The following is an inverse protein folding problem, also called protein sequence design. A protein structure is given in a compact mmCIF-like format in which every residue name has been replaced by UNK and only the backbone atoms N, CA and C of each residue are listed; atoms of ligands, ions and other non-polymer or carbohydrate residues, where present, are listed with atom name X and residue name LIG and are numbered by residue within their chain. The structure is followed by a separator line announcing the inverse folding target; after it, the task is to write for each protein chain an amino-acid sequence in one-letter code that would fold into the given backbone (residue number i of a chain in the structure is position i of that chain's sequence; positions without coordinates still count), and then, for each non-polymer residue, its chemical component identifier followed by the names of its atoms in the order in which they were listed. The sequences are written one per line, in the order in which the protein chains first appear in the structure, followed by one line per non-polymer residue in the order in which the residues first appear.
data_IF_331675001544
#
_entry.id   IF_331675001544
#
_cell.length_a   1.000
_cell.length_b   1.000
_cell.length_c   1.000
_cell.angle_alpha   90.00
_cell.angle_beta   90.00
_cell.angle_gamma   90.00
#
_symmetry.space_group_name_H-M   'P 1'
#
loop_
_entity.id
_entity.type
_entity.pdbx_description
1 polymer ?
#
# COMPACT_ATOMS: atom_id res chain seq x y z
N UNK A 1 -18.15 -7.75 -7.47
CA UNK A 1 -18.19 -8.15 -6.06
C UNK A 1 -19.74 -8.02 -5.81
N UNK A 2 -20.64 -7.24 -5.51
CA UNK A 2 -21.59 -6.83 -5.53
C UNK A 2 -22.88 -8.31 -6.60
N UNK A 3 -22.73 -8.01 -7.85
CA UNK A 3 -23.53 -8.62 -8.98
C UNK A 3 -23.20 -10.37 -7.91
N UNK A 4 -21.99 -10.62 -7.74
CA UNK A 4 -21.67 -11.91 -7.27
C UNK A 4 -22.62 -12.37 -6.29
N UNK A 5 -22.52 -11.53 -5.10
CA UNK A 5 -23.13 -11.48 -3.90
C UNK A 5 -24.81 -11.63 -3.95
N UNK A 6 -25.01 -11.17 -4.99
CA UNK A 6 -26.53 -11.42 -5.06
C UNK A 6 -26.86 -12.24 -5.94
N UNK A 7 -26.33 -13.20 -6.80
CA UNK A 7 -26.66 -13.96 -7.68
C UNK A 7 -26.33 -15.59 -6.43
N UNK A 8 -25.62 -15.32 -5.83
CA UNK A 8 -25.03 -16.16 -4.04
C UNK A 8 -26.36 -15.90 -3.38
N UNK A 9 -27.19 -15.03 -3.15
CA UNK A 9 -28.24 -14.85 -2.17
C UNK A 9 -29.55 -15.25 -3.19
N UNK A 10 -29.38 -15.31 -4.27
CA UNK A 10 -30.23 -16.32 -5.22
C UNK A 10 -30.26 -17.67 -4.58
N UNK A 11 -29.13 -18.36 -4.67
CA UNK A 11 -29.21 -19.72 -4.63
C UNK A 11 -28.79 -19.74 -3.03
N UNK A 12 -28.55 -19.07 -2.14
CA UNK A 12 -28.34 -19.72 -1.43
C UNK A 12 -29.07 -18.74 -0.02
N UNK A 13 -30.26 -17.73 -0.16
CA UNK A 13 -30.70 -16.71 0.59
C UNK A 13 -29.40 -15.69 0.75
N UNK A 14 -30.21 -14.54 0.91
CA UNK A 14 -29.57 -13.07 1.76
C UNK A 14 -28.88 -13.46 2.57
N UNK A 15 -27.75 -12.64 3.84
CA UNK A 15 -27.85 -12.90 5.23
C UNK A 15 -29.01 -12.26 5.64
N UNK A 16 -28.47 -13.10 7.16
CA UNK A 16 -30.25 -13.12 7.87
C UNK A 16 -30.42 -11.62 8.23
N UNK A 17 -29.78 -10.60 8.90
CA UNK A 17 -30.76 -9.26 8.96
C UNK A 17 -30.59 -8.48 7.22
N UNK A 18 -30.63 -8.67 6.33
CA UNK A 18 -30.55 -7.90 5.31
C UNK A 18 -32.07 -7.49 4.71
N UNK A 19 -32.04 -6.02 4.63
CA UNK A 19 -33.07 -5.43 4.85
C UNK A 19 -32.81 -3.94 3.82
N UNK A 20 -33.39 -3.89 2.82
CA UNK A 20 -33.01 -2.91 1.38
C UNK A 20 -33.64 -1.81 2.39
N UNK A 21 -34.57 -1.26 3.01
CA UNK A 21 -34.60 0.05 3.41
C UNK A 21 -33.53 0.33 4.58
N UNK A 22 -33.22 -0.51 5.51
CA UNK A 22 -31.99 -0.11 6.20
C UNK A 22 -30.62 0.44 5.46
N UNK A 23 -30.71 -0.04 4.32
CA UNK A 23 -29.36 0.71 3.39
C UNK A 23 -29.74 1.74 2.22
N UNK A 24 -31.31 2.10 2.51
CA UNK A 24 -31.19 3.13 1.73
C UNK A 24 -30.47 4.76 1.43
N UNK A 25 -29.91 4.60 2.78
CA UNK A 25 -29.31 6.09 3.32
C UNK A 25 -27.54 5.82 3.05
N UNK A 26 -27.21 4.81 2.40
CA UNK A 26 -25.80 4.06 2.30
C UNK A 26 -25.25 4.41 1.12
N UNK A 27 -23.91 5.56 1.12
CA UNK A 27 -23.87 6.60 -0.22
C UNK A 27 -23.21 5.33 -1.37
N UNK A 28 -22.60 4.12 -0.82
CA UNK A 28 -22.47 2.71 -1.48
C UNK A 28 -23.91 2.77 -2.49
N UNK A 29 -24.81 2.18 -2.08
CA UNK A 29 -26.03 1.76 -2.35
C UNK A 29 -26.77 2.99 -3.39
N UNK A 30 -26.35 3.78 -3.12
CA UNK A 30 -27.04 4.78 -3.89
C UNK A 30 -26.22 4.98 -5.20
N UNK A 31 -24.98 4.69 -5.31
CA UNK A 31 -23.77 4.82 -6.66
C UNK A 31 -24.66 3.45 -7.26
N UNK A 32 -24.47 2.82 -6.49
CA UNK A 32 -24.98 1.30 -7.25
C UNK A 32 -26.62 1.44 -7.98
N UNK A 33 -27.18 2.13 -6.95
CA UNK A 33 -28.92 2.50 -7.91
C UNK A 33 -28.47 3.71 -9.19
N UNK A 34 -27.45 4.29 -9.16
CA UNK A 34 -27.38 5.51 -9.67
C UNK A 34 -26.60 4.78 -11.43
N UNK A 35 -25.54 3.63 -10.91
CA UNK A 35 -24.44 3.75 -12.43
C UNK A 35 -25.51 2.43 -12.43
N UNK A 36 -25.89 0.99 -11.88
CA UNK A 36 -26.64 -0.35 -12.30
C UNK A 36 -27.41 -0.27 -11.50
N UNK A 37 -28.83 0.71 -11.99
CA UNK A 37 -30.25 0.20 -11.64
C UNK A 37 -30.51 -1.28 -11.99
N UNK A 38 -30.40 -1.89 -12.86
CA UNK A 38 -30.49 -3.09 -12.59
C UNK A 38 -30.33 -4.35 -11.61
N UNK A 39 -29.20 -4.15 -11.20
CA UNK A 39 -27.93 -4.82 -10.02
C UNK A 39 -28.55 -4.19 -8.64
N UNK A 40 -29.32 -3.00 -8.46
CA UNK A 40 -29.67 -2.67 -7.70
C UNK A 40 -31.73 -3.18 -6.95
N UNK A 41 -32.01 -3.31 -8.43
CA UNK A 41 -33.50 -3.42 -8.40
C UNK A 41 -32.99 -4.98 -7.77
N UNK A 42 -32.48 -6.21 -8.76
CA UNK A 42 -31.95 -7.28 -7.87
C UNK A 42 -31.85 -7.53 -6.79
N UNK A 43 -30.89 -7.03 -6.20
CA UNK A 43 -30.30 -6.62 -4.60
C UNK A 43 -31.51 -6.63 -4.09
N UNK A 44 -32.57 -5.43 -4.21
CA UNK A 44 -33.67 -5.20 -3.51
C UNK A 44 -34.40 -6.41 -3.54
N UNK A 45 -34.61 -6.93 -4.10
CA UNK A 45 -35.72 -8.22 -4.57
C UNK A 45 -34.78 -9.71 -3.68
N UNK A 46 -33.75 -9.77 -4.02
CA UNK A 46 -33.33 -11.02 -4.01
C UNK A 46 -32.22 -10.76 -2.40
N UNK A 47 -31.68 -9.65 -2.26
CA UNK A 47 -30.71 -9.34 -1.44
C UNK A 47 -29.36 -9.88 -1.23
N UNK A 48 -28.60 -9.35 -1.06
CA UNK A 48 -26.92 -10.35 -1.07
C UNK A 48 -26.53 -10.95 0.14
N UNK A 49 -25.64 -12.21 -0.79
CA UNK A 49 -25.17 -13.22 0.51
C UNK A 49 -24.42 -12.77 1.78
N UNK A 50 -23.34 -11.74 1.25
CA UNK A 50 -22.39 -11.13 2.07
C UNK A 50 -22.52 -9.62 2.68
N UNK A 51 -22.86 -9.40 3.82
CA UNK A 51 -22.71 -8.14 4.58
C UNK A 51 -21.47 -7.32 3.81
N UNK A 52 -20.31 -7.55 4.37
CA UNK A 52 -19.28 -6.48 4.07
C UNK A 52 -18.56 -7.39 2.67
N UNK A 53 -18.20 -6.48 1.70
CA UNK A 53 -17.59 -7.22 0.70
C UNK A 53 -16.52 -6.44 -0.32
N UNK A 54 -16.01 -5.54 0.47
CA UNK A 54 -14.24 -5.15 0.28
C UNK A 54 -14.01 -4.52 1.54
N UNK A 55 -13.15 -4.97 1.35
CA UNK A 55 -11.82 -4.04 2.75
C UNK A 55 -10.55 -3.56 2.22
N UNK A 56 -9.81 -2.83 2.49
CA UNK A 56 -9.01 -2.67 2.68
C UNK A 56 -7.57 -3.01 3.75
N UNK A 57 -7.51 -4.56 3.47
CA UNK A 57 -6.07 -4.83 4.61
C UNK A 57 -4.91 -4.21 4.29
N UNK A 58 -3.90 -4.58 5.24
CA UNK A 58 -2.88 -4.11 5.52
C UNK A 58 -1.66 -4.91 4.57
N UNK A 59 -2.10 -5.79 4.07
CA UNK A 59 -1.68 -6.64 3.05
C UNK A 59 0.13 -6.80 2.48
N UNK A 60 0.72 -6.91 4.14
CA UNK A 60 1.88 -6.48 3.96
C UNK A 60 2.48 -7.60 3.62
N UNK A 61 2.63 -9.06 3.71
CA UNK A 61 3.19 -10.13 2.57
C UNK A 61 3.16 -9.83 1.13
N UNK A 62 1.69 -9.39 0.91
CA UNK A 62 1.21 -9.12 -0.69
C UNK A 62 1.91 -8.27 -1.46
N UNK A 63 2.06 -7.27 -0.93
CA UNK A 63 2.81 -6.16 -0.57
C UNK A 63 3.92 -6.71 -1.11
N UNK A 64 4.46 -6.99 -0.73
CA UNK A 64 6.07 -7.55 -0.72
C UNK A 64 6.30 -7.94 -1.95
N UNK A 65 5.53 -8.73 -2.47
CA UNK A 65 5.77 -9.86 -3.70
C UNK A 65 5.49 -9.13 -4.65
N UNK A 66 4.57 -8.12 -4.91
CA UNK A 66 3.91 -7.26 -5.69
C UNK A 66 4.94 -6.27 -6.07
N UNK A 67 5.85 -5.88 -4.98
CA UNK A 67 6.82 -5.14 -4.71
C UNK A 67 6.14 -3.57 -5.03
N UNK A 68 4.98 -3.59 -3.93
CA UNK A 68 4.44 -1.82 -4.08
C UNK A 68 4.47 -2.01 -2.58
N UNK A 69 3.60 -0.85 -2.05
CA UNK A 69 3.23 -0.49 -0.71
C UNK A 69 2.19 -1.17 -0.10
N UNK A 70 1.81 -1.53 0.98
CA UNK A 70 0.79 -1.88 1.64
C UNK A 70 -0.29 -1.05 2.01
N UNK A 71 -1.47 -1.52 1.60
CA UNK A 71 -3.31 -0.42 2.12
C UNK A 71 -3.23 0.77 0.81
N UNK A 72 -3.52 1.55 1.26
CA UNK A 72 -3.46 2.53 -0.17
C UNK A 72 -2.60 3.94 0.95
N UNK A 73 -1.63 3.54 1.41
CA UNK A 73 -0.59 4.24 1.73
C UNK A 73 0.63 4.56 0.42
N UNK A 74 1.35 5.67 0.54
CA UNK A 74 2.82 6.28 -0.37
C UNK A 74 4.27 5.42 0.40
N UNK A 75 4.69 5.34 -0.38
CA UNK A 75 5.76 4.97 0.38
C UNK A 75 6.57 5.50 1.29
N UNK A 76 7.20 4.94 2.52
CA UNK A 76 7.91 5.93 3.53
C UNK A 76 8.92 6.79 3.36
N UNK A 77 9.93 5.51 2.51
CA UNK A 77 10.84 5.95 2.17
C UNK A 77 11.47 5.72 0.79
N UNK A 78 11.81 6.08 -0.20
CA UNK A 78 12.02 5.44 -1.27
C UNK A 78 13.32 4.79 -1.30
N UNK A 79 14.21 5.15 -0.47
CA UNK A 79 15.38 5.10 -0.37
C UNK A 79 15.79 4.76 1.21
N UNK A 80 16.68 3.65 1.99
CA UNK A 80 17.16 3.99 3.57
C UNK A 80 18.35 3.41 3.53
N UNK A 81 19.00 4.09 4.40
CA UNK A 81 20.69 3.20 5.19
C UNK A 81 20.02 2.30 5.77
N UNK A 82 20.55 0.91 5.84
CA UNK A 82 19.77 -0.44 7.03
C UNK A 82 21.13 -0.90 7.46
N UNK A 83 21.40 -0.42 8.51
CA UNK A 83 21.88 -1.13 9.86
C UNK A 83 21.80 -3.11 9.82
N UNK A 84 22.99 -3.72 10.09
CA UNK A 84 22.57 -5.02 10.34
C UNK A 84 23.64 -5.23 10.89
N UNK A 85 23.72 -6.10 12.19
CA UNK A 85 24.46 -6.71 12.81
C UNK A 85 25.39 -7.63 12.47
N UNK A 86 26.96 -7.60 12.44
CA UNK A 86 27.71 -8.73 11.81
C UNK A 86 27.47 -9.68 12.98
N UNK A 87 27.33 -11.09 12.53
CA UNK A 87 27.42 -11.99 12.97
C UNK A 87 29.16 -12.13 13.73
N UNK A 88 28.91 -12.99 14.73
CA UNK A 88 30.20 -13.85 15.15
C UNK A 88 31.10 -14.43 14.40
N UNK A 89 30.04 -15.11 13.53
CA UNK A 89 30.87 -16.17 12.35
C UNK A 89 31.44 -15.43 11.36
N UNK A 90 30.84 -13.88 10.89
CA UNK A 90 31.45 -13.41 9.75
C UNK A 90 32.41 -12.17 10.09
N UNK A 91 33.58 -13.23 10.40
CA UNK A 91 35.35 -12.71 10.62
C UNK A 91 35.94 -11.71 10.49
N UNK A 92 35.96 -11.94 8.86
CA UNK A 92 36.51 -11.05 7.74
C UNK A 92 35.58 -9.85 7.25
N UNK A 93 34.31 -9.45 8.45
CA UNK A 93 33.53 -8.39 7.96
C UNK A 93 34.24 -6.89 8.62
N UNK A 94 34.58 -5.89 7.77
CA UNK A 94 34.94 -4.84 8.58
C UNK A 94 33.62 -3.63 8.94
N UNK A 95 33.51 -3.61 10.07
CA UNK A 95 32.12 -2.74 10.56
C UNK A 95 32.45 -1.75 9.98
N UNK A 96 31.25 -1.09 9.46
CA UNK A 96 30.94 0.68 8.78
C UNK A 96 30.41 1.16 10.31
N UNK A 97 29.74 0.86 11.32
CA UNK A 97 29.52 1.60 12.36
C UNK A 97 29.36 0.32 14.00
N UNK A 98 30.14 0.93 14.74
CA UNK A 98 30.33 0.85 16.16
C UNK A 98 29.66 1.24 17.15
N UNK A 99 28.39 0.35 17.59
CA UNK A 99 27.88 1.29 18.70
C UNK A 99 28.11 1.21 20.33
N UNK A 100 28.02 2.55 21.37
CA UNK A 100 28.05 2.53 22.37
C UNK A 100 28.63 1.25 23.21
N UNK A 101 27.78 -0.04 22.49
CA UNK A 101 28.01 -1.51 23.26
C UNK A 101 29.56 -2.20 22.71
N UNK A 102 29.89 -1.55 21.61
CA UNK A 102 30.79 -2.03 21.14
C UNK A 102 30.52 -3.39 20.11
N UNK A 103 29.15 -3.40 19.64
CA UNK A 103 28.26 -3.96 19.03
C UNK A 103 29.02 -3.56 17.46
N UNK A 104 29.57 -4.08 16.44
CA UNK A 104 29.77 -4.32 15.05
C UNK A 104 28.44 -4.04 14.54
N UNK A 105 28.69 -2.92 13.06
CA UNK A 105 27.14 -3.30 12.71
C UNK A 105 27.89 -3.02 11.04
N UNK A 106 27.59 -3.65 9.71
CA UNK A 106 27.57 -3.24 8.57
C UNK A 106 26.18 -2.42 8.49
N UNK A 107 26.24 -1.09 6.53
CA UNK A 107 25.69 -0.25 6.46
C UNK A 107 25.45 -0.80 5.02
N UNK A 108 24.00 -0.65 4.76
CA UNK A 108 23.83 -0.78 3.02
C UNK A 108 22.67 0.07 2.82
N UNK A 109 22.63 0.49 1.65
CA UNK A 109 21.11 1.29 1.26
C UNK A 109 20.40 0.42 0.57
N UNK A 110 18.95 0.31 1.18
CA UNK A 110 17.94 -0.30 0.68
C UNK A 110 16.83 0.56 -0.22
N UNK A 111 16.80 0.31 -1.24
CA UNK A 111 15.99 0.74 -2.07
C UNK A 111 14.28 0.28 -2.26
N UNK A 112 13.11 1.26 -2.90
CA UNK A 112 12.43 0.52 -3.65
C UNK A 112 12.65 0.31 -4.85
N UNK A 113 11.84 -1.12 -4.87
CA UNK A 113 12.13 -1.63 -6.51
C UNK A 113 11.64 -0.57 -7.98
N UNK A 114 10.08 0.39 -7.41
CA UNK A 114 9.64 0.93 -8.30
C UNK A 114 10.96 2.17 -8.60
N UNK A 115 11.33 2.68 -7.25
CA UNK A 115 12.27 3.96 -7.76
C UNK A 115 13.59 3.30 -8.29
N UNK A 116 14.06 2.07 -8.35
CA UNK A 116 15.03 1.56 -9.19
C UNK A 116 14.99 1.05 -10.71
N UNK A 117 13.71 0.98 -10.70
CA UNK A 117 12.86 0.74 -12.09
C UNK A 117 13.08 2.31 -12.76
N UNK A 118 12.57 3.25 -12.10
CA UNK A 118 12.55 4.76 -12.80
C UNK A 118 13.56 5.32 -13.14
N UNK A 119 15.04 4.89 -12.21
CA UNK A 119 16.45 5.19 -12.20
C UNK A 119 16.72 4.57 -14.08
N UNK A 120 16.36 3.07 -13.82
CA UNK A 120 16.62 2.61 -15.48
C UNK A 120 15.97 3.30 -16.28
N UNK A 121 14.96 3.59 -16.37
CA UNK A 121 14.28 4.07 -17.08
C UNK A 121 14.90 5.71 -17.52
N UNK A 122 15.28 5.81 -16.32
CA UNK A 122 16.09 7.63 -17.18
C UNK A 122 17.37 7.31 -17.23
N UNK A 123 17.62 6.38 -17.80
CA UNK A 123 19.23 6.10 -17.87
C UNK A 123 20.11 6.46 -16.47
N UNK A 124 19.60 6.64 -14.97
CA UNK A 124 20.51 6.27 -13.96
C UNK A 124 21.53 5.21 -14.21
N UNK A 125 22.83 5.59 -13.39
CA UNK A 125 23.81 4.79 -13.07
C UNK A 125 23.75 3.47 -11.89
N UNK A 126 22.90 2.49 -12.25
CA UNK A 126 22.19 1.64 -10.93
C UNK A 126 23.15 0.75 -10.54
N UNK A 127 24.20 0.92 -11.41
CA UNK A 127 25.51 0.03 -10.55
C UNK A 127 26.39 0.44 -9.22
N UNK A 128 26.19 1.71 -9.34
CA UNK A 128 26.68 2.71 -8.18
C UNK A 128 26.14 2.76 -6.90
N UNK A 129 24.57 2.24 -6.73
CA UNK A 129 23.40 1.71 -5.91
C UNK A 129 24.44 2.06 -4.30
N UNK A 130 25.33 1.08 -4.08
CA UNK A 130 25.33 1.03 -3.06
C UNK A 130 26.84 1.81 -2.22
N UNK A 131 27.56 2.67 -3.66
CA UNK A 131 28.78 3.60 -3.52
C UNK A 131 28.39 4.57 -3.49
N UNK A 132 26.97 5.03 -4.36
CA UNK A 132 26.66 6.67 -4.20
C UNK A 132 26.78 7.51 -3.22
N UNK A 133 27.42 8.71 -3.17
CA UNK A 133 27.77 9.80 -2.27
C UNK A 133 25.77 10.52 -2.13
N UNK A 134 25.60 10.88 -0.81
CA UNK A 134 24.83 11.33 -0.54
C UNK A 134 23.99 12.67 -0.96
N UNK A 135 24.68 13.30 -1.62
CA UNK A 135 24.64 14.83 -2.64
C UNK A 135 24.05 13.76 -4.00
N UNK A 136 24.49 13.11 -4.46
CA UNK A 136 24.08 12.27 -6.12
C UNK A 136 22.74 11.82 -5.82
N UNK A 137 22.54 10.82 -4.65
CA UNK A 137 21.47 10.27 -4.32
C UNK A 137 20.30 11.16 -4.07
N UNK A 138 20.43 12.19 -2.96
CA UNK A 138 19.37 13.45 -3.10
C UNK A 138 19.18 13.90 -4.61
N UNK A 139 20.21 14.72 -5.20
CA UNK A 139 19.64 14.75 -6.71
C UNK A 139 19.10 13.99 -7.35
N UNK A 140 18.95 12.98 -7.49
CA UNK A 140 18.12 11.96 -7.97
C UNK A 140 16.88 11.77 -7.34
N UNK A 141 16.35 11.83 -6.49
CA UNK A 141 15.73 11.79 -5.47
C UNK A 141 14.89 13.23 -6.04
N UNK A 142 15.46 13.97 -5.73
CA UNK A 142 14.59 14.83 -6.20
C UNK A 142 14.35 15.44 -7.52
N UNK A 143 14.47 15.26 -8.20
CA UNK A 143 14.31 14.48 -9.56
C UNK A 143 12.76 13.31 -9.46
N UNK A 144 12.90 12.38 -9.07
CA UNK A 144 12.22 11.83 -9.04
C UNK A 144 10.59 11.71 -8.78
N UNK A 145 9.83 10.98 -9.39
CA UNK A 145 8.01 11.05 -8.88
C UNK A 145 8.01 10.88 -7.48
N UNK A 146 8.84 10.89 -6.70
CA UNK A 146 8.45 10.37 -5.06
C UNK A 146 9.00 11.33 -4.63
N UNK A 147 10.11 12.47 -5.20
CA UNK A 147 10.60 13.58 -4.16
C UNK A 147 8.81 14.84 -3.46
N UNK A 148 8.55 14.72 -2.43
CA UNK A 148 7.80 15.39 -2.15
C UNK A 148 6.14 14.37 -2.02
N UNK A 149 5.93 13.52 -1.99
CA UNK A 149 5.21 12.22 -1.90
C UNK A 149 5.13 10.87 -1.50
N UNK A 150 5.92 11.03 -0.48
CA UNK A 150 6.19 10.38 0.18
C UNK A 150 5.34 10.45 1.47
N UNK A 151 5.51 9.56 2.34
CA UNK A 151 4.68 8.90 3.75
C UNK A 151 4.61 10.38 4.91
N UNK A 152 5.82 11.00 4.55
CA UNK A 152 5.89 11.88 5.47
C UNK A 152 5.73 13.26 4.63
N UNK A 153 5.35 13.74 3.60
CA UNK A 153 5.10 14.61 2.85
C UNK A 153 3.46 14.70 2.29
N UNK A 154 2.72 13.87 2.38
CA UNK A 154 1.55 13.85 2.59
C UNK A 154 0.83 14.97 3.67
N UNK A 155 -0.28 15.42 2.85
CA UNK A 155 -1.57 16.42 3.98
C UNK A 155 -2.46 15.52 5.01
N UNK A 156 -1.67 16.03 5.95
CA UNK A 156 -2.44 14.71 6.99
C UNK A 156 -4.26 14.64 7.22
N UNK A 157 -4.77 16.07 6.58
CA UNK A 157 -6.06 16.28 6.74
C UNK A 157 -6.82 15.59 5.30
N UNK A 158 -6.01 15.46 4.39
CA UNK A 158 -6.36 14.83 2.80
C UNK A 158 -6.78 13.75 3.28
N UNK A 159 -5.34 12.74 3.88
CA UNK A 159 -5.50 11.43 4.67
C UNK A 159 -6.70 10.93 5.34
N UNK A 160 -6.95 11.56 6.24
CA UNK A 160 -7.87 11.46 6.87
C UNK A 160 -9.51 11.72 6.21
N UNK A 161 -9.54 12.68 5.98
CA UNK A 161 -10.99 12.99 4.64
C UNK A 161 -10.94 11.62 3.81
N UNK A 162 -9.70 11.05 3.16
CA UNK A 162 -9.55 10.08 2.23
C UNK A 162 -10.44 9.05 2.95
N UNK A 163 -9.72 8.23 4.08
CA UNK A 163 -10.23 7.28 5.23
C UNK A 163 -11.31 7.37 5.34
N UNK A 164 -12.23 8.69 5.39
CA UNK A 164 -13.56 8.89 5.82
C UNK A 164 -14.32 8.59 4.27
N UNK A 165 -13.77 9.11 3.34
CA UNK A 165 -14.86 9.02 1.94
C UNK A 165 -14.55 7.44 1.45
N UNK A 166 -13.42 6.18 2.48
CA UNK A 166 -13.65 4.98 2.10
C UNK A 166 -14.63 4.31 2.78
N UNK A 167 -14.72 4.69 4.22
CA UNK A 167 -15.76 4.60 5.22
C UNK A 167 -17.09 4.45 5.05
N UNK A 168 -17.52 5.44 3.63
CA UNK A 168 -18.56 5.37 3.50
C UNK A 168 -19.08 5.10 2.44
#
# INVERSE_FOLDING_TARGET
AYRASVKMAQERGAFPIFEAAREANNPMIARIRENDPELYEEMVKSGRRNIAMLTIAPTGTTSLMSQTTSGIEPVFRPVYKRRRKINPSDKDKTPDFIDNMGEKFEEYYVYHHQFVKWLEQNNYDTSKLQNISEEELDSWLKASPYYGATANDIDWVAKVRMQGAIQK
#
